data_IF_870316082404
#
_entry.id   IF_870316082404
#
_cell.length_a   1.000
_cell.length_b   1.000
_cell.length_c   1.000
_cell.angle_alpha   90.00
_cell.angle_beta   90.00
_cell.angle_gamma   90.00
#
_symmetry.space_group_name_H-M   'P 1'
#
loop_
_entity.id
_entity.type
_entity.pdbx_description
1 polymer ?
#
# COMPACT_ATOMS: atom_id res chain seq x y z
N UNK A 1 17.89 -2.22 0.21
CA UNK A 1 17.14 -1.26 0.67
C UNK A 1 17.28 -0.54 1.85
N UNK A 2 17.46 -0.97 3.16
CA UNK A 2 17.38 -1.03 4.29
C UNK A 2 19.11 -0.44 4.71
N UNK A 3 19.24 0.53 3.57
CA UNK A 3 20.60 1.01 3.99
C UNK A 3 20.42 2.53 3.55
N UNK A 4 21.37 3.18 4.43
CA UNK A 4 21.44 5.00 4.60
C UNK A 4 21.49 5.56 3.64
N UNK A 5 22.47 4.88 2.79
CA UNK A 5 23.13 5.15 1.38
C UNK A 5 22.50 4.66 0.29
N UNK A 6 21.35 4.07 0.23
CA UNK A 6 20.52 3.79 -1.02
C UNK A 6 20.35 5.18 -1.24
N UNK A 7 20.18 4.79 -3.14
CA UNK A 7 20.15 5.94 -3.88
C UNK A 7 18.63 5.83 -4.37
N UNK A 8 17.54 6.70 -4.05
CA UNK A 8 16.39 6.85 -4.90
C UNK A 8 16.50 6.99 -6.21
N UNK A 9 15.35 6.50 -6.89
CA UNK A 9 14.92 6.79 -8.24
C UNK A 9 14.52 7.53 -8.57
N UNK A 10 13.72 7.98 -7.83
CA UNK A 10 12.66 9.16 -7.88
C UNK A 10 13.27 10.02 -7.74
N UNK A 11 12.42 10.93 -6.73
CA UNK A 11 10.46 10.81 -6.56
C UNK A 11 10.32 11.75 -8.54
N UNK A 12 9.13 10.51 -8.42
CA UNK A 12 8.44 10.71 -9.54
C UNK A 12 6.98 11.56 -9.59
N UNK A 13 6.76 13.02 -10.54
CA UNK A 13 5.65 13.22 -10.42
C UNK A 13 4.28 11.97 -10.56
N UNK A 14 4.58 11.21 -11.31
CA UNK A 14 3.54 10.49 -11.27
C UNK A 14 3.60 8.68 -11.65
N UNK A 15 3.18 8.04 -10.85
CA UNK A 15 3.18 6.60 -10.88
C UNK A 15 2.06 5.49 -11.39
N UNK A 16 2.64 4.45 -11.83
CA UNK A 16 1.70 3.76 -12.86
C UNK A 16 2.02 2.68 -12.90
N UNK A 17 0.79 1.24 -13.27
CA UNK A 17 1.23 -0.14 -13.60
C UNK A 17 1.40 -0.31 -14.71
N UNK A 18 2.29 -1.14 -15.53
CA UNK A 18 2.97 -1.67 -16.52
C UNK A 18 3.60 -0.56 -17.68
N UNK A 19 3.38 -0.62 -19.07
CA UNK A 19 4.28 -0.23 -19.62
C UNK A 19 3.43 0.42 -20.92
N UNK A 20 3.73 1.23 -22.31
CA UNK A 20 3.13 1.55 -23.12
C UNK A 20 4.17 2.39 -24.10
N UNK A 21 4.28 2.63 -24.87
CA UNK A 21 5.10 3.45 -26.01
C UNK A 21 5.75 4.50 -25.50
N UNK A 22 4.59 5.57 -24.37
CA UNK A 22 5.09 7.08 -23.53
C UNK A 22 5.43 6.38 -22.55
N UNK A 23 5.09 5.53 -21.90
CA UNK A 23 5.44 5.34 -20.54
C UNK A 23 6.36 4.43 -19.74
N UNK A 24 7.93 3.46 -19.69
CA UNK A 24 8.39 2.74 -20.05
C UNK A 24 8.11 2.37 -18.16
N UNK A 25 8.45 0.91 -17.84
CA UNK A 25 7.80 0.26 -16.82
C UNK A 25 8.74 0.84 -15.82
N UNK A 26 8.27 1.60 -14.78
CA UNK A 26 9.32 1.80 -13.46
C UNK A 26 8.69 1.62 -12.52
N UNK A 27 8.00 0.46 -12.02
CA UNK A 27 7.14 0.25 -10.96
C UNK A 27 8.32 -0.90 -10.16
N UNK A 28 9.64 -1.31 -10.62
CA UNK A 28 10.50 -1.55 -9.65
C UNK A 28 11.10 -0.34 -9.09
N UNK A 29 11.31 0.65 -10.03
CA UNK A 29 12.24 1.89 -9.28
C UNK A 29 11.41 2.60 -7.85
N UNK A 30 9.85 2.92 -8.30
CA UNK A 30 9.44 3.85 -7.12
C UNK A 30 9.04 1.93 -6.39
N UNK A 31 8.66 1.33 -6.68
CA UNK A 31 8.64 -0.14 -5.52
C UNK A 31 9.70 -0.10 -4.90
N UNK A 32 10.73 -0.23 -5.19
CA UNK A 32 12.15 0.13 -5.04
C UNK A 32 12.58 1.18 -3.31
N UNK A 33 12.08 2.33 -3.79
CA UNK A 33 12.07 3.74 -3.49
C UNK A 33 11.04 3.28 -2.02
N UNK A 34 9.71 2.93 -2.20
CA UNK A 34 8.57 2.61 -1.04
C UNK A 34 9.59 1.99 -0.19
N UNK A 35 10.17 0.24 -0.36
CA UNK A 35 10.15 -0.35 0.27
C UNK A 35 11.61 0.37 1.31
N UNK A 36 12.55 0.79 0.49
CA UNK A 36 13.88 1.20 1.42
C UNK A 36 13.35 2.54 2.57
N UNK A 37 12.66 3.56 2.04
CA UNK A 37 11.44 4.01 3.09
C UNK A 37 11.01 3.58 4.60
N UNK A 38 10.17 2.38 3.94
CA UNK A 38 9.76 1.64 5.02
C UNK A 38 11.29 0.61 5.31
N UNK A 39 12.25 0.19 4.97
CA UNK A 39 13.52 -1.20 5.52
C UNK A 39 13.76 -0.01 6.34
N UNK A 40 14.25 1.19 6.60
CA UNK A 40 15.34 2.28 6.93
C UNK A 40 14.08 2.91 8.14
N UNK A 41 13.13 2.92 8.08
CA UNK A 41 12.25 3.52 9.63
C UNK A 41 12.07 2.45 10.48
N UNK A 42 11.78 0.70 10.04
CA UNK A 42 12.52 -0.24 10.91
C UNK A 42 13.64 -0.29 11.38
N UNK A 43 14.83 0.06 10.49
CA UNK A 43 16.46 0.18 11.09
C UNK A 43 16.46 1.24 11.88
N UNK A 44 16.02 2.29 11.78
CA UNK A 44 15.65 3.16 12.75
C UNK A 44 15.09 2.99 14.24
N UNK A 45 14.10 2.55 14.01
CA UNK A 45 13.49 2.07 15.20
C UNK A 45 14.18 0.83 15.91
N UNK A 46 14.49 0.05 15.43
CA UNK A 46 15.99 -1.01 15.80
C UNK A 46 17.26 -0.35 16.03
N UNK A 47 17.73 0.52 15.88
CA UNK A 47 19.44 0.92 15.90
C UNK A 47 19.10 2.55 16.20
N UNK A 48 18.40 3.58 16.40
CA UNK A 48 18.40 4.42 16.49
C UNK A 48 19.79 5.34 15.64
N UNK A 49 20.09 4.51 14.75
CA UNK A 49 20.71 5.29 13.84
C UNK A 49 20.72 6.71 12.87
N UNK A 50 20.66 7.96 12.69
CA UNK A 50 20.04 8.89 12.40
C UNK A 50 20.33 8.44 10.86
N UNK A 51 21.30 8.39 10.23
CA UNK A 51 21.33 8.18 8.92
C UNK A 51 20.43 7.08 8.41
N UNK A 52 19.37 6.23 9.14
CA UNK A 52 18.27 5.59 8.11
C UNK A 52 17.32 6.21 8.43
N UNK A 53 16.73 7.18 9.38
CA UNK A 53 16.10 8.23 9.73
C UNK A 53 16.09 9.08 8.40
N UNK A 54 17.20 9.99 8.02
CA UNK A 54 17.45 10.81 7.48
C UNK A 54 17.37 10.02 5.69
N UNK A 55 17.34 8.66 5.61
CA UNK A 55 17.10 8.34 4.21
C UNK A 55 15.35 8.09 4.20
N UNK A 56 14.71 7.56 5.32
CA UNK A 56 13.43 7.34 5.20
C UNK A 56 12.65 8.62 4.64
N UNK A 57 12.57 9.74 5.52
CA UNK A 57 12.45 11.15 5.32
C UNK A 57 12.91 11.64 4.32
N UNK A 58 13.90 11.58 3.41
CA UNK A 58 14.24 11.90 2.14
C UNK A 58 13.25 11.02 1.57
N UNK A 59 13.25 9.89 1.02
CA UNK A 59 11.68 9.33 0.29
C UNK A 59 10.59 10.01 0.66
N UNK A 60 10.18 10.04 1.78
CA UNK A 60 8.98 10.44 2.32
C UNK A 60 8.32 12.02 1.62
N UNK A 61 9.44 12.22 2.09
CA UNK A 61 9.33 14.46 1.35
C UNK A 61 9.23 14.40 0.40
N UNK A 62 10.50 13.90 -0.58
CA UNK A 62 10.58 13.77 -2.32
C UNK A 62 9.47 13.04 -2.60
N UNK A 63 8.62 11.87 -2.48
CA UNK A 63 7.15 11.64 -2.83
C UNK A 63 6.26 12.55 -2.62
N UNK A 64 5.93 12.79 -1.13
CA UNK A 64 4.99 13.95 -0.79
C UNK A 64 5.16 15.45 -1.35
N UNK A 65 6.08 15.71 -1.66
CA UNK A 65 6.21 16.92 -3.00
C UNK A 65 5.99 16.95 -4.16
N UNK A 66 6.40 15.45 -4.78
CA UNK A 66 6.35 15.55 -6.75
C UNK A 66 5.02 14.84 -6.81
N UNK A 67 4.73 13.48 -5.89
CA UNK A 67 3.70 12.91 -6.66
C UNK A 67 2.29 13.33 -6.85
N UNK A 68 1.68 14.13 -7.92
CA UNK A 68 0.22 14.99 -8.57
C UNK A 68 -0.52 14.01 -8.67
N UNK A 69 -0.62 12.76 -9.13
CA UNK A 69 -1.96 12.12 -9.66
C UNK A 69 -2.04 10.96 -9.01
N UNK A 70 -3.32 10.84 -9.18
CA UNK A 70 -4.01 9.32 -8.87
C UNK A 70 -2.98 8.08 -9.56
N UNK A 71 -2.84 6.89 -8.87
CA UNK A 71 -2.10 5.88 -9.57
C UNK A 71 -2.74 5.17 -10.47
N UNK A 72 -2.38 5.10 -11.95
CA UNK A 72 -3.22 4.51 -13.01
C UNK A 72 -2.64 3.25 -13.41
N UNK A 73 -3.43 2.99 -14.33
CA UNK A 73 -2.49 1.50 -15.26
C UNK A 73 -2.13 2.33 -16.75
N UNK A 74 -1.40 2.43 -17.08
CA UNK A 74 -0.24 2.38 -18.81
C UNK A 74 -0.92 1.95 -19.76
N UNK A 75 -1.38 0.36 -18.95
CA UNK A 75 -2.77 -0.62 -20.12
C UNK A 75 -3.63 0.18 -19.98
N UNK A 76 -4.78 0.03 -21.07
CA UNK A 76 -6.05 0.19 -21.54
C UNK A 76 -7.02 -0.39 -20.17
N UNK A 77 -6.64 -1.48 -20.04
CA UNK A 77 -7.69 -2.50 -19.60
C UNK A 77 -6.51 -3.16 -18.50
N UNK A 78 -7.22 -2.99 -17.30
CA UNK A 78 -6.52 -4.21 -16.40
C UNK A 78 -6.53 -2.84 -14.84
N UNK A 79 -6.62 -4.18 -13.96
CA UNK A 79 -6.44 -3.16 -12.50
C UNK A 79 -5.63 -3.55 -11.74
N UNK A 80 -4.49 -3.59 -12.63
CA UNK A 80 -2.69 -4.06 -11.89
C UNK A 80 -2.49 -2.33 -11.10
N UNK A 81 -2.80 -1.48 -11.53
CA UNK A 81 -2.81 0.03 -10.59
C UNK A 81 -3.30 -0.16 -9.03
N UNK A 82 -4.46 -0.81 -8.49
CA UNK A 82 -5.22 -1.40 -7.28
C UNK A 82 -4.19 -2.45 -6.84
N UNK A 83 -3.46 -3.65 -7.54
CA UNK A 83 -2.45 -4.13 -7.00
C UNK A 83 -1.65 -3.70 -6.59
N UNK A 84 -1.03 -2.37 -7.31
CA UNK A 84 0.47 -1.88 -6.80
C UNK A 84 0.13 -1.41 -5.64
N UNK A 85 -0.86 -0.31 -5.52
CA UNK A 85 -1.57 0.69 -4.53
C UNK A 85 -1.07 -0.36 -2.77
N UNK A 86 -2.25 -1.78 -3.33
CA UNK A 86 -1.91 -2.33 -2.47
C UNK A 86 -0.64 -3.06 -2.04
N UNK A 87 0.36 -3.19 -2.45
CA UNK A 87 1.08 -4.35 -2.36
C UNK A 87 2.47 -3.39 -2.81
N UNK A 88 2.94 -2.30 -2.81
CA UNK A 88 3.73 -1.62 -3.35
C UNK A 88 3.72 -0.19 -2.49
N UNK A 89 2.73 0.66 -2.67
CA UNK A 89 2.06 1.74 -2.04
C UNK A 89 1.94 1.56 -0.27
N UNK A 90 1.63 0.65 -0.07
CA UNK A 90 1.28 0.49 1.81
C UNK A 90 2.31 0.12 2.01
N UNK A 91 4.16 0.33 1.61
CA UNK A 91 5.24 0.01 2.49
C UNK A 91 5.65 1.79 2.59
N UNK A 92 5.33 2.56 1.93
CA UNK A 92 5.14 4.53 2.15
C UNK A 92 4.14 4.56 3.30
N UNK A 93 3.14 4.09 3.02
CA UNK A 93 2.00 4.39 4.56
C UNK A 93 2.91 3.50 5.67
N UNK A 94 3.35 2.57 5.56
CA UNK A 94 4.32 2.30 6.80
C UNK A 94 5.15 2.82 7.17
N UNK A 95 6.09 3.61 6.14
CA UNK A 95 6.97 4.11 6.63
C UNK A 95 6.68 5.42 7.80
N UNK A 96 5.75 6.22 6.92
CA UNK A 96 5.08 7.31 7.57
C UNK A 96 4.35 6.98 8.82
N UNK A 97 3.66 6.20 8.93
CA UNK A 97 3.44 5.60 10.37
C UNK A 97 4.23 5.88 11.33
N UNK A 98 5.55 4.59 11.18
CA UNK A 98 6.61 4.27 12.43
C UNK A 98 7.45 6.03 12.32
N UNK A 99 7.44 6.53 11.47
CA UNK A 99 8.31 7.76 11.40
C UNK A 99 7.50 9.03 11.97
N UNK A 100 6.40 8.76 12.15
CA UNK A 100 4.94 10.22 12.64
C UNK A 100 5.89 9.35 14.52
N UNK A 101 5.81 8.05 15.02
CA UNK A 101 6.42 8.10 16.57
C UNK A 101 7.09 8.14 17.03
N UNK A 102 8.72 7.80 16.54
CA UNK A 102 9.82 8.01 17.28
C UNK A 102 10.51 8.81 16.95
N UNK A 103 11.14 9.09 18.14
CA UNK A 103 11.53 10.29 18.81
C UNK A 103 12.63 10.22 17.83
N UNK A 104 13.17 11.60 17.24
CA UNK A 104 14.50 11.78 16.53
C UNK A 104 13.99 11.52 15.11
N UNK A 105 13.21 11.07 14.78
CA UNK A 105 12.79 10.68 13.32
C UNK A 105 12.75 12.00 11.84
N UNK A 106 13.01 12.90 12.60
CA UNK A 106 13.11 14.12 12.17
C UNK A 106 11.81 14.61 10.89
N UNK A 107 10.87 13.63 11.48
CA UNK A 107 9.60 14.18 11.04
C UNK A 107 8.72 15.55 11.39
N UNK A 108 8.32 15.95 10.65
CA UNK A 108 7.41 17.35 11.38
C UNK A 108 6.26 17.50 10.98
N UNK A 109 5.31 18.16 11.57
CA UNK A 109 4.10 17.96 11.45
C UNK A 109 3.55 18.31 10.10
N UNK A 110 4.29 19.49 9.16
CA UNK A 110 4.37 19.33 7.84
C UNK A 110 4.11 18.48 6.77
N UNK A 111 5.69 17.65 7.31
CA UNK A 111 5.99 16.29 6.70
C UNK A 111 4.64 15.53 6.53
N UNK A 112 4.44 15.18 7.55
CA UNK A 112 3.19 14.02 8.21
C UNK A 112 2.03 14.97 7.32
N UNK A 113 1.82 16.14 7.44
CA UNK A 113 0.46 16.33 6.54
C UNK A 113 0.76 16.27 5.44
N UNK A 114 1.92 16.65 4.33
CA UNK A 114 2.30 16.76 3.10
C UNK A 114 1.80 15.22 2.42
N UNK A 115 2.61 14.06 3.76
CA UNK A 115 1.88 12.92 2.97
C UNK A 115 0.57 11.94 3.44
N UNK A 116 0.09 12.70 4.31
CA UNK A 116 -1.47 12.60 4.20
C UNK A 116 -1.91 12.92 3.03
N UNK A 117 -2.07 14.29 2.56
CA UNK A 117 -2.64 14.91 1.56
C UNK A 117 -2.21 14.23 -0.12
N UNK A 118 -0.78 13.80 -0.19
CA UNK A 118 -0.62 12.78 -0.83
C UNK A 118 -1.14 11.64 -1.25
N UNK A 119 -1.69 10.56 0.30
CA UNK A 119 -2.35 9.32 0.11
C UNK A 119 -3.91 9.96 -0.30
N UNK A 120 -4.68 11.09 0.45
CA UNK A 120 -5.62 11.21 -0.07
C UNK A 120 -5.95 11.77 -1.81
N UNK A 121 -4.88 12.19 -2.06
CA UNK A 121 -4.89 12.96 -3.94
C UNK A 121 -4.30 11.52 -4.45
N UNK A 122 -3.56 10.68 -4.14
CA UNK A 122 -2.88 9.47 -5.01
C UNK A 122 -3.13 8.29 -4.59
N UNK A 123 -3.81 7.95 -3.72
CA UNK A 123 -3.86 6.68 -3.46
C UNK A 123 -5.33 6.02 -2.90
N UNK A 124 -6.00 6.80 -2.23
CA UNK A 124 -7.53 6.40 -1.74
C UNK A 124 -8.43 6.79 -2.73
N UNK A 125 -8.18 7.59 -3.99
CA UNK A 125 -8.99 7.60 -5.38
C UNK A 125 -9.09 6.29 -5.53
N UNK A 126 -7.83 6.00 -6.30
CA UNK A 126 -8.04 4.41 -6.82
C UNK A 126 -8.73 2.91 -5.83
N UNK A 127 -8.28 3.58 -5.04
CA UNK A 127 -9.16 2.07 -3.55
C UNK A 127 -10.45 2.66 -3.93
N UNK A 128 -11.26 3.62 -3.56
CA UNK A 128 -12.20 4.17 -3.19
C UNK A 128 -13.25 3.73 -4.74
N UNK A 129 -12.90 4.43 -6.24
CA UNK A 129 -13.06 3.48 -7.39
C UNK A 129 -13.10 1.83 -7.36
N UNK A 130 -12.37 1.82 -6.81
CA UNK A 130 -12.13 -0.46 -6.92
C UNK A 130 -13.49 -0.93 -6.00
N UNK A 131 -13.39 0.16 -4.63
CA UNK A 131 -14.96 -0.59 -3.78
C UNK A 131 -16.06 -0.05 -4.36
N UNK A 132 -16.02 1.38 -5.33
CA UNK A 132 -17.25 1.44 -5.45
C UNK A 132 -17.70 0.96 -6.64
N UNK A 133 -17.47 -0.28 -7.18
CA UNK A 133 -17.38 -1.34 -7.91
C UNK A 133 -18.49 -2.26 -7.28
N UNK A 134 -20.19 -2.32 -7.83
CA UNK A 134 -20.99 -3.15 -6.61
C UNK A 134 -21.23 -4.56 -7.43
N UNK A 135 -20.57 -5.05 -8.74
CA UNK A 135 -20.31 -6.01 -9.74
C UNK A 135 -19.16 -7.33 -8.81
N UNK A 136 -19.58 -7.74 -8.19
CA UNK A 136 -18.43 -8.35 -7.62
C UNK A 136 -17.27 -9.48 -7.51
N UNK A 137 -17.94 -10.12 -9.33
CA UNK A 137 -17.41 -11.43 -9.84
C UNK A 137 -16.18 -11.32 -10.69
N UNK A 138 -16.50 -9.94 -11.16
CA UNK A 138 -15.73 -9.82 -12.73
C UNK A 138 -14.49 -9.01 -12.69
N UNK A 139 -13.96 -8.72 -11.52
CA UNK A 139 -13.15 -7.29 -11.34
C UNK A 139 -11.86 -7.93 -11.05
N UNK A 140 -11.26 -8.82 -10.16
CA UNK A 140 -9.70 -8.78 -9.80
C UNK A 140 -9.87 -10.20 -9.12
N UNK A 141 -8.69 -11.23 -9.25
CA UNK A 141 -8.48 -12.26 -8.15
C UNK A 141 -8.13 -12.23 -6.64
N UNK A 142 -8.72 -12.88 -5.70
CA UNK A 142 -8.43 -12.02 -4.44
C UNK A 142 -7.32 -11.65 -4.22
N UNK A 143 -6.51 -11.61 -4.28
CA UNK A 143 -5.27 -11.05 -3.60
C UNK A 143 -5.11 -9.15 -4.25
N UNK A 144 -5.45 -9.20 -5.04
CA UNK A 144 -6.35 -7.79 -5.53
C UNK A 144 -6.72 -6.94 -4.57
N UNK A 145 -8.01 -7.61 -4.13
CA UNK A 145 -9.13 -7.26 -3.31
C UNK A 145 -8.50 -7.34 -1.79
N UNK A 146 -7.69 -8.29 -1.52
CA UNK A 146 -7.31 -8.42 -0.26
C UNK A 146 -5.91 -7.35 0.45
N UNK A 147 -5.17 -7.10 -0.98
CA UNK A 147 -4.10 -6.07 -0.55
C UNK A 147 -4.69 -4.65 -0.40
N UNK A 148 -5.78 -4.08 -1.59
CA UNK A 148 -6.56 -2.93 -1.44
C UNK A 148 -6.82 -2.80 -0.41
N UNK A 149 -8.18 -4.05 0.33
CA UNK A 149 -8.57 -3.17 1.95
C UNK A 149 -7.31 -3.28 2.85
N UNK A 150 -5.88 -4.03 2.91
CA UNK A 150 -5.06 -4.06 3.90
C UNK A 150 -4.61 -2.41 3.52
N UNK A 151 -4.53 -2.11 2.42
CA UNK A 151 -3.78 -0.29 2.07
C UNK A 151 -4.64 0.15 2.71
N UNK A 152 -5.63 0.12 2.40
CA UNK A 152 -6.87 0.87 2.98
C UNK A 152 -7.01 1.35 3.78
N UNK A 153 -6.82 -0.09 4.66
CA UNK A 153 -6.94 -0.10 6.79
C UNK A 153 -6.05 0.44 6.63
N UNK A 154 -4.65 0.29 6.68
CA UNK A 154 -3.43 1.26 7.30
C UNK A 154 -3.18 2.82 6.36
N UNK A 155 -4.33 3.12 5.55
CA UNK A 155 -4.25 4.80 5.59
C UNK A 155 -5.01 5.59 6.35
N UNK A 156 -6.11 4.13 6.81
CA UNK A 156 -7.54 4.99 7.47
C UNK A 156 -6.75 5.31 9.28
N UNK A 157 -5.34 4.15 9.65
CA UNK A 157 -5.04 4.40 10.76
C UNK A 157 -3.74 5.71 10.69
N UNK A 158 -3.27 5.76 9.74
CA UNK A 158 -2.35 7.11 9.67
C UNK A 158 -3.37 8.35 9.96
N UNK A 159 -4.26 8.50 9.15
CA UNK A 159 -5.35 9.89 9.04
C UNK A 159 -6.14 9.53 9.83
N UNK A 160 -5.81 8.88 10.97
CA UNK A 160 -6.60 8.64 12.48
C UNK A 160 -8.58 8.49 11.46
N UNK A 161 -8.84 8.15 10.86
CA UNK A 161 -10.04 8.35 9.83
C UNK A 161 -11.03 6.74 10.00
N UNK A 162 -11.66 6.60 11.70
CA UNK A 162 -12.30 5.80 12.07
C UNK A 162 -13.55 5.39 10.83
N UNK A 163 -14.12 6.40 9.98
CA UNK A 163 -15.04 5.87 9.08
C UNK A 163 -14.56 4.66 8.07
N UNK A 164 -13.60 5.60 7.54
CA UNK A 164 -12.41 4.65 6.29
C UNK A 164 -11.59 3.40 6.88
N UNK A 165 -11.87 3.40 8.71
CA UNK A 165 -11.59 2.21 9.26
C UNK A 165 -12.68 1.22 8.91
N UNK A 166 -13.95 1.45 9.61
CA UNK A 166 -14.86 0.82 9.57
C UNK A 166 -15.17 -0.02 8.15
N UNK A 167 -15.35 1.21 6.89
CA UNK A 167 -15.49 1.05 6.11
C UNK A 167 -14.52 -0.59 5.36
N UNK A 168 -12.70 -0.31 6.06
CA UNK A 168 -12.42 -1.48 5.55
C UNK A 168 -12.53 -2.80 5.94
N UNK A 169 -13.23 -2.75 7.52
CA UNK A 169 -13.44 -3.67 8.00
C UNK A 169 -14.76 -4.70 7.49
N UNK A 170 -16.07 -3.39 7.31
CA UNK A 170 -17.05 -4.12 6.56
C UNK A 170 -17.01 -4.64 5.04
N UNK A 171 -15.86 -4.28 4.10
CA UNK A 171 -15.56 -4.64 3.49
C UNK A 171 -15.02 -5.81 3.49
N UNK A 172 -14.11 -6.38 4.57
CA UNK A 172 -13.18 -7.57 4.66
C UNK A 172 -14.36 -8.50 4.39
N UNK A 173 -15.16 -8.18 5.76
CA UNK A 173 -15.72 -9.58 7.00
C UNK A 173 -17.59 -9.59 5.52
N UNK A 174 -17.50 -8.82 5.01
CA UNK A 174 -19.25 -8.51 4.57
C UNK A 174 -19.51 -8.22 3.00
N UNK A 175 -18.19 -7.47 2.87
CA UNK A 175 -18.27 -6.70 1.24
C UNK A 175 -18.11 -8.14 -0.03
N UNK A 176 -18.10 -7.55 -1.15
CA UNK A 176 -18.52 -8.66 -2.48
C UNK A 176 -17.80 -8.22 -2.91
N UNK A 177 -16.22 -8.31 -2.39
CA UNK A 177 -15.08 -8.40 -3.30
C UNK A 177 -14.66 -9.43 -2.95
N UNK A 178 -14.04 -9.77 -4.30
CA UNK A 178 -13.11 -11.28 -4.36
C UNK A 178 -11.84 -11.65 -2.71
N UNK A 179 -11.86 -9.99 -2.40
CA UNK A 179 -10.62 -9.93 -1.23
C UNK A 179 -11.19 -10.13 0.38
N UNK A 180 -12.71 -10.28 0.09
CA UNK A 180 -13.36 -10.17 1.44
C UNK A 180 -13.40 -11.77 1.84
N UNK A 181 -13.34 -11.86 3.16
CA UNK A 181 -12.75 -13.39 3.91
C UNK A 181 -13.85 -14.54 3.16
N UNK A 182 -15.44 -13.85 3.24
CA UNK A 182 -16.39 -15.01 2.63
C UNK A 182 -15.83 -15.31 1.14
N UNK A 183 -15.60 -14.64 0.95
CA UNK A 183 -15.16 -14.93 -0.85
C UNK A 183 -13.60 -15.53 -1.12
N UNK A 184 -12.99 -15.32 -0.62
CA UNK A 184 -11.03 -15.17 -0.55
C UNK A 184 -11.16 -16.92 0.15
N UNK A 185 -11.54 -16.96 0.92
CA UNK A 185 -11.75 -18.63 1.36
C UNK A 185 -12.81 -19.20 1.67
N UNK A 186 -12.51 -20.34 1.04
CA UNK A 186 -14.02 -21.38 0.68
C UNK A 186 -13.92 -22.05 2.62
N UNK A 187 -15.44 -21.71 2.67
CA UNK A 187 -15.68 -22.05 4.10
C UNK A 187 -16.06 -23.65 4.46
N UNK A 188 -15.27 -24.45 3.48
CA UNK A 188 -16.50 -25.99 3.74
C UNK A 188 -14.81 -26.50 3.60
N UNK A 189 -13.66 -26.15 3.09
CA UNK A 189 -12.36 -26.96 2.55
C UNK A 189 -11.08 -25.71 2.69
N UNK A 190 -11.31 -24.36 3.41
CA UNK A 190 -10.50 -23.78 3.84
C UNK A 190 -9.29 -23.04 2.60
N UNK A 191 -9.74 -23.83 1.30
CA UNK A 191 -8.82 -22.86 0.29
C UNK A 191 -8.84 -21.93 0.06
N UNK A 192 -7.51 -21.24 -0.42
CA UNK A 192 -8.16 -19.56 -0.97
C UNK A 192 -8.22 -19.63 -2.51
N UNK A 193 -9.02 -18.29 -2.72
CA UNK A 193 -8.83 -18.29 -4.74
C UNK A 193 -7.80 -18.54 -5.17
N UNK A 194 -6.70 -18.60 -4.86
CA UNK A 194 -5.24 -18.92 -5.60
C UNK A 194 -4.61 -20.02 -5.36
N UNK A 195 -5.43 -21.08 -4.47
CA UNK A 195 -5.26 -22.54 -4.26
C UNK A 195 -5.38 -23.42 -5.80
N UNK A 196 -4.02 -23.65 -6.63
CA UNK A 196 -4.03 -24.56 -7.38
C UNK A 196 -3.63 -23.60 -8.78
N UNK A 197 -3.44 -22.11 -8.25
CA UNK A 197 -2.61 -21.65 -9.36
C UNK A 197 -0.97 -21.25 -9.24
N UNK A 198 -0.42 -20.84 -8.28
CA UNK A 198 0.92 -21.35 -7.76
C UNK A 198 1.26 -20.44 -6.35
N UNK A 199 2.16 -21.18 -5.66
CA UNK A 199 2.71 -20.79 -4.36
C UNK A 199 2.53 -19.16 -4.16
N UNK A 200 3.34 -18.55 -5.00
CA UNK A 200 3.56 -17.42 -4.94
C UNK A 200 2.13 -16.34 -4.70
N UNK A 201 1.40 -16.38 -5.92
CA UNK A 201 -0.04 -16.01 -5.71
C UNK A 201 -0.99 -16.37 -3.94
N UNK A 202 -0.92 -17.92 -3.62
CA UNK A 202 -1.14 -18.14 -3.13
C UNK A 202 -0.62 -17.16 -1.86
N UNK A 203 0.80 -17.78 -1.15
CA UNK A 203 1.31 -16.99 0.09
C UNK A 203 0.85 -15.56 0.11
N UNK A 204 1.18 -14.39 -0.77
CA UNK A 204 1.27 -13.19 -1.27
C UNK A 204 -0.56 -12.77 -0.92
N UNK A 205 -1.72 -13.39 -0.90
CA UNK A 205 -2.93 -13.17 -0.27
C UNK A 205 -2.93 -13.60 0.92
N UNK A 206 -2.26 -14.63 1.14
CA UNK A 206 -2.49 -15.24 2.70
C UNK A 206 -1.91 -14.19 3.41
N UNK A 207 -0.62 -13.90 3.32
CA UNK A 207 0.06 -12.61 4.35
C UNK A 207 -0.44 -11.42 4.35
N UNK A 208 -1.17 -11.12 3.20
CA UNK A 208 -1.74 -9.66 2.86
C UNK A 208 -3.08 -9.46 4.00
N UNK A 209 -3.59 -10.94 3.84
CA UNK A 209 -5.15 -11.24 4.90
C UNK A 209 -3.95 -10.96 6.50
N UNK A 210 -3.38 -12.15 6.59
CA UNK A 210 -2.33 -12.04 7.96
C UNK A 210 -2.40 -10.33 8.49
N UNK A 211 -1.71 -9.78 8.10
CA UNK A 211 -1.62 -8.20 8.14
C UNK A 211 -2.65 -7.58 8.41
N UNK A 212 -3.71 -8.04 7.35
CA UNK A 212 -4.94 -6.96 7.80
C UNK A 212 -5.79 -7.23 8.82
N UNK A 213 -5.47 -8.82 9.43
CA UNK A 213 -5.61 -9.69 10.44
C UNK A 213 -5.38 -9.11 11.72
N UNK A 214 -4.04 -9.05 11.54
CA UNK A 214 -3.24 -8.63 12.55
C UNK A 214 -3.56 -6.97 13.17
N UNK A 215 -3.11 -6.50 12.01
CA UNK A 215 -3.75 -5.11 12.50
C UNK A 215 -4.94 -4.49 12.72
N UNK A 216 -5.87 -4.93 12.50
CA UNK A 216 -7.83 -4.92 13.38
C UNK A 216 -7.64 -5.38 14.66
N UNK A 217 -6.57 -6.61 14.88
CA UNK A 217 -6.83 -7.30 16.36
C UNK A 217 -5.87 -5.83 17.10
N UNK A 218 -5.28 -5.17 16.57
CA UNK A 218 -4.07 -4.75 17.74
C UNK A 218 -4.70 -3.18 18.07
N UNK A 219 -5.83 -1.86 16.73
CA UNK A 219 -6.37 -1.30 17.01
C UNK A 219 -7.96 -1.47 17.73
#
# INVERSE_FOLDING_TARGET
LSQSTYIMNGPYDEIYAGEDASHPNIMNQFGNDFAAACQNAIMFAATQQKGYADKSMEIIRGYSASLKKPVYSARQAGLDHVLMVGNLCIKLVYAVELMRYLDGSGMTNEDFQGACDMFKRCFIPVLDDFFSITEPKNKAVGNFGVSAINCYMAMAIVLDDMEMYKKAIDIYLYGYENGSIRYYIDGETGQCQESGRDQTHAQLGLGMMSMLCETAWKQ
#
